data_IF_179334753847
#
_entry.id   IF_179334753847
#
_cell.length_a   1.000
_cell.length_b   1.000
_cell.length_c   1.000
_cell.angle_alpha   90.00
_cell.angle_beta   90.00
_cell.angle_gamma   90.00
#
_symmetry.space_group_name_H-M   'P 1'
#
loop_
_entity.id
_entity.type
_entity.pdbx_description
1 polymer ?
#
# COMPACT_ATOMS: atom_id res chain seq x y z
N UNK A 1 29.67 -41.61 -7.71
CA UNK A 1 28.91 -40.00 -8.79
C UNK A 1 28.06 -39.75 -7.78
N UNK A 2 26.89 -41.02 -7.32
CA UNK A 2 25.87 -40.62 -6.52
C UNK A 2 26.04 -40.37 -5.66
N UNK A 3 27.25 -41.24 -4.98
CA UNK A 3 27.83 -41.08 -3.23
C UNK A 3 28.23 -39.46 -3.07
N UNK A 4 28.46 -38.79 -4.01
CA UNK A 4 28.87 -37.43 -3.99
C UNK A 4 27.94 -36.26 -4.06
N UNK A 5 27.12 -36.52 -4.52
CA UNK A 5 25.57 -35.97 -4.58
C UNK A 5 24.78 -36.21 -3.32
N UNK A 6 25.01 -37.23 -2.60
CA UNK A 6 24.11 -37.52 -1.48
C UNK A 6 25.01 -37.00 -0.26
N UNK A 7 26.64 -37.12 -0.48
CA UNK A 7 27.19 -36.42 0.64
C UNK A 7 27.44 -34.95 0.75
N UNK A 8 26.87 -34.26 -0.23
CA UNK A 8 27.20 -32.84 -0.84
C UNK A 8 25.72 -32.38 0.28
N UNK A 9 24.53 -33.26 -0.39
CA UNK A 9 22.60 -32.77 0.62
C UNK A 9 23.34 -33.25 1.93
N UNK A 10 24.23 -33.91 2.43
CA UNK A 10 24.10 -34.44 3.80
C UNK A 10 24.75 -33.12 4.39
N UNK A 11 25.94 -32.54 3.55
CA UNK A 11 26.55 -31.26 4.16
C UNK A 11 25.83 -30.17 4.32
N UNK A 12 25.47 -29.73 3.19
CA UNK A 12 24.13 -28.73 2.70
C UNK A 12 23.27 -28.70 3.83
N UNK A 13 22.48 -29.59 4.25
CA UNK A 13 21.44 -30.02 5.32
C UNK A 13 22.05 -29.50 6.59
N UNK A 14 23.09 -30.00 6.95
CA UNK A 14 24.19 -30.03 8.16
C UNK A 14 24.30 -28.63 8.28
N UNK A 15 24.80 -27.59 7.21
CA UNK A 15 25.38 -26.32 7.45
C UNK A 15 23.82 -25.58 7.37
N UNK A 16 23.11 -25.95 6.62
CA UNK A 16 21.41 -24.99 6.91
C UNK A 16 20.55 -24.99 8.33
N UNK A 17 20.97 -26.36 9.12
CA UNK A 17 20.06 -26.48 10.12
C UNK A 17 20.94 -25.43 11.50
N UNK A 18 22.60 -25.44 10.85
CA UNK A 18 23.71 -24.36 11.63
C UNK A 18 22.77 -23.33 11.46
N UNK A 19 22.76 -22.66 10.46
CA UNK A 19 22.97 -21.40 10.15
C UNK A 19 20.96 -20.87 10.37
N UNK A 20 20.19 -22.15 10.17
CA UNK A 20 18.84 -21.51 10.74
C UNK A 20 18.58 -21.75 11.97
N UNK A 21 19.39 -22.80 12.62
CA UNK A 21 19.13 -23.09 14.38
C UNK A 21 18.17 -23.61 14.37
N UNK A 22 17.83 -24.35 13.70
CA UNK A 22 16.12 -25.62 12.87
C UNK A 22 16.93 -26.92 13.10
N UNK A 23 16.48 -27.47 14.46
CA UNK A 23 17.26 -29.15 14.24
C UNK A 23 16.84 -30.10 13.21
N UNK A 24 15.79 -29.98 12.90
CA UNK A 24 14.41 -30.78 12.25
C UNK A 24 14.82 -30.11 11.15
N UNK A 25 14.99 -29.19 10.73
CA UNK A 25 15.53 -28.39 8.89
C UNK A 25 15.90 -29.53 8.10
N UNK A 26 15.43 -29.87 7.32
CA UNK A 26 15.78 -30.76 5.92
C UNK A 26 15.79 -30.11 4.72
N UNK A 27 17.23 -30.34 3.89
CA UNK A 27 17.56 -30.06 2.93
C UNK A 27 18.09 -31.03 1.68
N UNK A 28 16.51 -30.44 0.64
CA UNK A 28 16.54 -31.44 -0.70
C UNK A 28 17.02 -31.14 -1.85
N UNK A 29 17.61 -31.38 -2.69
CA UNK A 29 17.83 -31.65 -3.61
C UNK A 29 16.88 -32.48 -5.39
N UNK A 30 16.48 -31.62 -5.26
CA UNK A 30 15.02 -32.02 -6.06
C UNK A 30 14.31 -31.11 -7.34
N UNK A 31 14.27 -31.26 -8.24
CA UNK A 31 13.73 -30.44 -9.67
C UNK A 31 11.90 -30.30 -9.45
N UNK A 32 11.62 -29.18 -9.47
CA UNK A 32 10.62 -29.19 -9.59
C UNK A 32 9.53 -28.79 -8.81
N UNK A 33 8.20 -27.81 -9.16
CA UNK A 33 7.38 -27.20 -7.82
C UNK A 33 6.59 -28.11 -7.21
N UNK A 34 6.72 -29.74 -7.38
CA UNK A 34 5.65 -30.70 -6.80
C UNK A 34 5.62 -29.97 -5.11
N UNK A 35 4.69 -29.83 -4.51
CA UNK A 35 4.36 -29.51 -2.98
C UNK A 35 4.58 -31.32 -2.58
N UNK A 36 5.51 -31.15 -1.38
CA UNK A 36 5.50 -32.33 -0.48
C UNK A 36 4.55 -32.88 -0.39
N UNK A 37 4.15 -33.68 0.05
CA UNK A 37 3.22 -34.75 0.86
C UNK A 37 2.73 -33.45 1.83
N UNK A 38 1.43 -32.99 2.25
CA UNK A 38 0.83 -32.40 3.65
C UNK A 38 1.48 -32.89 4.49
N UNK A 39 2.13 -32.11 5.19
CA UNK A 39 2.45 -32.63 6.89
C UNK A 39 3.94 -32.69 6.60
N UNK A 40 4.62 -32.51 5.39
CA UNK A 40 6.37 -32.64 5.56
C UNK A 40 7.15 -31.34 6.60
N UNK A 41 8.09 -31.51 7.09
CA UNK A 41 8.44 -30.22 8.09
C UNK A 41 9.29 -29.52 7.23
N UNK A 42 10.07 -28.77 8.04
CA UNK A 42 10.58 -27.66 7.86
C UNK A 42 11.75 -28.24 6.77
N UNK A 43 11.43 -27.86 5.24
CA UNK A 43 12.00 -28.67 4.32
C UNK A 43 12.47 -27.12 2.98
N UNK A 44 13.63 -26.81 3.35
CA UNK A 44 14.76 -26.03 1.91
C UNK A 44 14.40 -27.26 0.70
N UNK A 45 13.95 -26.47 -0.18
CA UNK A 45 14.22 -27.39 -1.86
C UNK A 45 14.81 -26.74 -2.81
N UNK A 46 15.76 -27.16 -3.33
CA UNK A 46 16.88 -26.62 -3.91
C UNK A 46 17.08 -27.30 -5.24
N UNK A 47 17.03 -26.41 -6.64
CA UNK A 47 17.43 -27.07 -8.13
C UNK A 47 19.02 -27.50 -7.83
N UNK A 48 18.68 -29.06 -8.17
CA UNK A 48 20.27 -29.72 -7.84
C UNK A 48 20.89 -29.47 -8.89
N UNK A 49 22.34 -29.38 -8.48
CA UNK A 49 23.47 -29.10 -9.60
C UNK A 49 23.48 -30.07 -10.20
N UNK A 50 24.15 -29.54 -11.57
CA UNK A 50 24.73 -30.58 -12.43
C UNK A 50 25.70 -31.85 -11.79
N UNK A 51 25.57 -32.97 -12.77
CA UNK A 51 25.44 -34.43 -12.11
C UNK A 51 28.04 -34.11 -11.80
N UNK A 52 28.21 -33.42 -12.76
CA UNK A 52 29.51 -33.03 -12.98
C UNK A 52 30.03 -31.97 -11.74
N UNK A 53 29.30 -31.50 -10.88
CA UNK A 53 29.36 -30.53 -9.76
C UNK A 53 30.37 -29.31 -10.12
N UNK A 54 30.15 -28.80 -11.20
CA UNK A 54 31.29 -27.35 -11.51
C UNK A 54 31.29 -26.67 -10.15
N UNK A 55 32.18 -25.62 -10.27
CA UNK A 55 32.46 -25.34 -8.86
C UNK A 55 31.36 -23.99 -8.48
N UNK A 56 30.97 -23.12 -9.89
CA UNK A 56 30.01 -22.01 -9.90
C UNK A 56 28.30 -23.08 -9.96
N UNK A 57 27.77 -23.90 -10.13
CA UNK A 57 26.96 -24.75 -9.01
C UNK A 57 26.71 -25.18 -8.06
N UNK A 58 27.64 -25.46 -7.63
CA UNK A 58 28.19 -25.59 -6.25
C UNK A 58 27.75 -24.46 -5.21
N UNK A 59 28.47 -23.31 -5.90
CA UNK A 59 27.97 -22.30 -5.15
C UNK A 59 26.76 -21.66 -5.13
N UNK A 60 26.39 -21.42 -6.50
CA UNK A 60 24.37 -21.79 -6.50
C UNK A 60 23.99 -22.20 -5.38
N UNK A 61 24.04 -23.29 -5.34
CA UNK A 61 22.96 -24.33 -4.63
C UNK A 61 23.47 -24.14 -3.00
N UNK A 62 24.71 -23.66 -3.19
CA UNK A 62 25.13 -23.39 -1.66
C UNK A 62 24.45 -21.89 -1.09
N UNK A 63 24.31 -21.03 -2.03
CA UNK A 63 24.47 -19.64 -1.68
C UNK A 63 22.73 -19.85 -1.56
N UNK A 64 21.63 -20.33 -2.21
CA UNK A 64 20.42 -20.81 -2.42
C UNK A 64 20.28 -21.14 -0.65
N UNK A 65 20.55 -22.21 -0.31
CA UNK A 65 20.30 -23.09 0.58
C UNK A 65 20.99 -21.83 2.28
N UNK A 66 21.89 -21.13 2.09
CA UNK A 66 22.24 -20.22 2.72
C UNK A 66 21.19 -18.78 2.65
N UNK A 67 20.92 -18.70 1.85
CA UNK A 67 19.85 -17.63 1.71
C UNK A 67 18.27 -17.85 2.47
N UNK A 68 18.02 -19.22 2.03
CA UNK A 68 17.11 -19.80 2.98
C UNK A 68 16.99 -19.98 4.52
N UNK A 69 18.17 -20.90 4.62
CA UNK A 69 18.35 -20.59 5.75
C UNK A 69 18.28 -19.36 6.66
N UNK A 70 19.02 -18.38 6.29
CA UNK A 70 19.21 -17.29 7.08
C UNK A 70 17.51 -16.96 7.33
N UNK A 71 16.83 -16.85 6.09
CA UNK A 71 15.66 -16.23 6.07
C UNK A 71 14.79 -16.45 6.99
N UNK A 72 15.25 -18.22 7.45
CA UNK A 72 14.52 -18.80 8.36
C UNK A 72 14.62 -18.64 10.02
N UNK A 73 16.20 -17.78 9.89
CA UNK A 73 16.43 -17.53 10.92
C UNK A 73 16.08 -16.17 11.59
N UNK A 74 16.08 -14.80 10.62
CA UNK A 74 16.08 -13.66 10.85
C UNK A 74 14.94 -13.23 10.40
N UNK A 75 14.06 -13.82 9.51
CA UNK A 75 12.56 -13.02 8.93
C UNK A 75 11.48 -13.78 9.82
N UNK A 76 10.43 -12.82 10.88
CA UNK A 76 9.63 -13.03 11.01
C UNK A 76 8.60 -12.80 9.95
N UNK A 77 7.76 -13.68 9.36
CA UNK A 77 7.12 -14.02 8.53
C UNK A 77 5.48 -13.12 8.76
N UNK A 78 4.91 -12.89 10.32
CA UNK A 78 3.99 -12.07 10.65
C UNK A 78 4.03 -10.48 10.83
N UNK A 79 5.25 -10.15 11.47
CA UNK A 79 5.92 -8.95 11.63
C UNK A 79 5.91 -7.91 10.17
N UNK A 80 5.89 -9.09 9.56
CA UNK A 80 6.38 -8.76 7.53
C UNK A 80 5.09 -8.64 6.92
N UNK A 81 3.88 -9.36 7.02
CA UNK A 81 2.95 -9.19 6.76
C UNK A 81 2.44 -7.59 7.45
N UNK A 82 2.43 -7.53 8.35
CA UNK A 82 1.70 -6.45 9.16
C UNK A 82 2.66 -4.91 8.09
N UNK A 83 3.78 -5.00 7.66
CA UNK A 83 4.44 -3.68 7.54
C UNK A 83 4.71 -3.45 5.61
N UNK A 84 4.47 -5.04 4.89
CA UNK A 84 4.19 -4.68 3.34
C UNK A 84 3.54 -3.83 2.98
N UNK A 85 3.91 -2.45 2.28
CA UNK A 85 2.98 -1.47 1.86
C UNK A 85 2.40 -1.87 0.61
N UNK A 86 1.39 -1.11 0.22
CA UNK A 86 0.61 -0.97 -1.01
C UNK A 86 1.03 -0.82 -1.95
N UNK A 87 0.67 -1.43 -3.32
CA UNK A 87 1.03 -1.30 -4.41
C UNK A 87 2.37 -2.46 -4.74
N UNK A 88 2.08 -3.01 -6.31
CA UNK A 88 3.11 -4.19 -6.83
C UNK A 88 4.87 -3.34 -6.62
N UNK A 89 5.04 -2.65 -7.39
CA UNK A 89 6.26 -2.12 -7.12
C UNK A 89 6.61 -1.90 -5.34
N UNK A 90 6.45 -1.38 -5.00
CA UNK A 90 6.10 -0.98 -3.44
C UNK A 90 6.87 -2.48 -2.45
N UNK A 91 5.61 -3.41 -3.11
CA UNK A 91 5.83 -4.62 -2.40
C UNK A 91 6.98 -5.62 -3.15
N UNK A 92 7.05 -5.42 -3.85
CA UNK A 92 8.32 -5.89 -5.04
C UNK A 92 9.94 -5.14 -3.63
N UNK A 93 9.94 -4.32 -3.90
CA UNK A 93 11.30 -3.38 -3.12
C UNK A 93 11.17 -3.57 -1.55
N UNK A 94 10.10 -3.97 -0.96
CA UNK A 94 10.10 -3.90 0.15
C UNK A 94 10.67 -5.65 0.44
N UNK A 95 9.93 -6.35 0.03
CA UNK A 95 10.68 -7.78 -0.08
C UNK A 95 12.08 -8.08 -0.62
N UNK A 96 12.45 -7.15 -1.24
CA UNK A 96 13.75 -7.80 -1.90
C UNK A 96 14.57 -7.16 -0.53
N UNK A 97 14.50 -5.53 -0.23
CA UNK A 97 15.16 -5.07 1.10
C UNK A 97 14.96 -5.77 2.04
N UNK A 98 14.24 -6.56 2.59
CA UNK A 98 14.18 -7.64 3.37
C UNK A 98 15.05 -8.86 3.40
N UNK A 99 14.82 -9.36 2.63
CA UNK A 99 16.03 -10.44 1.63
C UNK A 99 17.26 -9.93 1.68
N UNK A 100 17.56 -8.69 1.28
CA UNK A 100 18.68 -7.87 1.50
C UNK A 100 19.40 -7.98 3.43
N UNK A 101 18.23 -7.72 3.55
CA UNK A 101 18.86 -7.14 5.42
C UNK A 101 19.15 -8.63 6.01
N UNK A 102 18.26 -9.93 6.02
CA UNK A 102 18.59 -10.90 6.23
C UNK A 102 20.10 -11.40 5.67
N UNK A 103 20.14 -11.66 4.54
CA UNK A 103 21.47 -11.53 4.42
C UNK A 103 22.89 -10.62 4.48
N UNK A 104 22.37 -9.57 4.54
CA UNK A 104 23.25 -8.65 5.40
C UNK A 104 23.72 -9.28 6.70
N UNK A 105 22.78 -9.17 7.57
CA UNK A 105 23.24 -9.95 9.04
C UNK A 105 23.34 -11.19 9.39
N UNK A 106 23.21 -12.24 8.30
CA UNK A 106 23.86 -13.28 7.94
C UNK A 106 25.36 -13.49 7.94
N UNK A 107 25.63 -12.32 6.99
CA UNK A 107 26.49 -12.28 5.30
C UNK A 107 28.00 -11.75 6.79
N UNK A 108 27.63 -10.68 8.15
CA UNK A 108 28.65 -10.15 8.48
C UNK A 108 29.57 -11.15 9.49
N UNK A 109 28.86 -12.45 10.30
CA UNK A 109 29.91 -13.02 10.78
C UNK A 109 30.70 -14.41 9.88
N UNK A 110 29.35 -14.39 8.70
CA UNK A 110 29.98 -15.94 8.25
C UNK A 110 30.27 -15.02 6.48
N UNK A 111 31.35 -15.46 6.62
CA UNK A 111 32.50 -14.75 5.24
C UNK A 111 32.31 -15.68 4.21
N UNK A 112 32.20 -17.22 4.68
CA UNK A 112 31.46 -18.29 3.79
C UNK A 112 30.22 -18.48 2.65
N UNK A 113 29.54 -17.91 4.18
CA UNK A 113 28.11 -17.67 3.56
C UNK A 113 27.79 -16.83 2.42
N UNK A 114 28.76 -15.24 2.67
CA UNK A 114 28.57 -13.85 2.50
C UNK A 114 29.02 -14.36 0.87
N UNK A 115 29.93 -14.95 0.66
CA UNK A 115 30.76 -15.86 -0.95
C UNK A 115 29.83 -16.27 -1.34
N UNK A 116 29.05 -17.51 -1.04
CA UNK A 116 27.67 -18.22 -1.70
C UNK A 116 26.93 -17.44 -1.84
N UNK A 117 26.13 -16.59 -1.32
CA UNK A 117 25.36 -15.39 -1.57
C UNK A 117 25.48 -14.21 -2.54
N UNK A 118 26.87 -13.41 -2.87
CA UNK A 118 27.49 -12.87 -3.51
C UNK A 118 27.46 -13.85 -4.95
N UNK A 119 28.01 -15.05 -4.94
CA UNK A 119 27.99 -16.12 -6.06
C UNK A 119 26.93 -15.98 -6.52
N UNK A 120 25.63 -16.40 -5.68
CA UNK A 120 24.02 -16.69 -6.41
C UNK A 120 23.62 -14.99 -7.25
N UNK A 121 23.69 -13.91 -6.39
CA UNK A 121 23.74 -12.43 -6.70
C UNK A 121 23.96 -12.60 -8.33
N UNK A 122 25.01 -12.49 -7.85
CA UNK A 122 26.12 -12.40 -9.59
C UNK A 122 25.60 -13.11 -10.63
N UNK A 123 24.95 -14.56 -10.29
CA UNK A 123 24.26 -15.52 -11.67
C UNK A 123 22.60 -14.96 -11.37
N UNK A 124 22.20 -14.22 -11.12
CA UNK A 124 20.75 -13.74 -11.27
C UNK A 124 21.05 -12.91 -12.33
N UNK A 125 21.98 -12.06 -12.39
CA UNK A 125 21.97 -11.09 -13.66
C UNK A 125 22.28 -11.67 -14.50
N UNK A 126 21.77 -11.12 -15.70
CA UNK A 126 21.59 -11.76 -17.04
C UNK A 126 22.96 -11.59 -17.04
N UNK A 127 23.53 -12.63 -18.22
CA UNK A 127 25.07 -12.39 -19.02
C UNK A 127 25.22 -11.40 -20.04
N UNK A 128 26.00 -10.18 -19.36
CA UNK A 128 26.18 -9.12 -20.76
C UNK A 128 26.70 -9.48 -21.52
N UNK A 129 25.68 -9.69 -22.62
CA UNK A 129 25.56 -9.69 -24.21
C UNK A 129 25.86 -8.07 -24.54
N UNK A 130 27.33 -8.32 -25.33
CA UNK A 130 28.05 -6.75 -25.95
C UNK A 130 26.67 -6.10 -26.78
N UNK A 131 26.23 -5.13 -26.56
CA UNK A 131 25.33 -4.34 -27.52
C UNK A 131 24.16 -4.29 -27.60
N UNK A 132 23.20 -4.98 -26.37
CA UNK A 132 21.94 -5.04 -26.11
C UNK A 132 21.78 -3.70 -25.34
N UNK A 133 20.11 -3.17 -25.58
CA UNK A 133 20.21 -1.76 -24.75
C UNK A 133 19.73 -2.15 -23.07
N UNK A 134 19.91 -0.92 -22.42
CA UNK A 134 20.01 -1.21 -21.22
C UNK A 134 18.68 -2.25 -20.77
N UNK A 135 18.38 -3.27 -20.28
CA UNK A 135 16.97 -3.67 -20.14
C UNK A 135 16.49 -2.65 -18.99
N UNK A 136 14.84 -2.75 -19.10
CA UNK A 136 13.85 -1.92 -18.53
C UNK A 136 13.97 -2.40 -17.00
N UNK A 137 14.47 -1.20 -16.47
CA UNK A 137 14.82 -1.81 -14.93
C UNK A 137 14.33 -1.20 -14.05
N UNK A 138 13.10 -1.75 -13.93
CA UNK A 138 12.30 -1.12 -12.39
C UNK A 138 13.29 -1.02 -11.11
N UNK A 139 12.96 0.65 -10.46
CA UNK A 139 13.38 0.91 -9.42
C UNK A 139 13.80 0.22 -8.49
N UNK A 140 12.96 -0.74 -8.07
CA UNK A 140 12.93 -1.85 -7.05
C UNK A 140 14.53 -2.55 -7.34
N UNK A 141 15.00 -3.31 -8.11
CA UNK A 141 15.91 -3.75 -8.43
C UNK A 141 17.35 -3.06 -9.03
N UNK A 142 17.08 -1.51 -9.28
CA UNK A 142 18.28 -0.96 -9.22
C UNK A 142 18.86 -0.34 -7.92
N UNK A 143 17.70 0.02 -7.09
CA UNK A 143 17.37 -0.09 -5.41
C UNK A 143 18.52 -0.85 -4.55
N UNK A 144 17.50 -2.20 -5.29
CA UNK A 144 18.55 -3.48 -4.51
C UNK A 144 20.14 -3.85 -4.99
N UNK A 145 20.41 -3.55 -6.06
CA UNK A 145 21.72 -3.50 -6.74
C UNK A 145 22.23 -2.27 -5.85
N UNK A 146 22.19 -1.18 -6.09
CA UNK A 146 23.03 0.16 -5.38
C UNK A 146 23.12 -0.33 -3.75
N UNK A 147 22.16 -1.01 -3.20
CA UNK A 147 22.54 -1.38 -1.43
C UNK A 147 23.11 -2.46 -1.75
N UNK A 148 23.25 -3.38 -2.54
CA UNK A 148 24.12 -4.42 -2.28
C UNK A 148 25.77 -4.66 -2.27
N UNK A 149 25.82 -3.08 -3.46
CA UNK A 149 27.12 -2.81 -3.63
C UNK A 149 27.62 -1.54 -2.56
N UNK A 150 27.01 -0.96 -1.87
CA UNK A 150 26.80 0.02 -0.82
C UNK A 150 27.29 -0.66 0.31
N UNK A 151 26.27 -1.59 1.07
CA UNK A 151 25.92 -2.36 2.43
C UNK A 151 26.48 -3.88 2.22
N UNK A 152 26.89 -4.38 1.37
CA UNK A 152 27.59 -6.33 1.44
C UNK A 152 28.80 -5.68 1.06
N UNK A 153 29.19 -4.90 0.42
CA UNK A 153 30.09 -4.56 -0.56
C UNK A 153 30.43 -6.12 -2.07
N UNK A 154 29.38 -6.00 -2.75
CA UNK A 154 29.32 -6.81 -3.67
C UNK A 154 29.96 -6.28 -4.96
N UNK A 155 30.32 -7.22 -5.83
CA UNK A 155 31.05 -6.97 -7.10
C UNK A 155 29.93 -7.38 -7.87
N UNK A 156 28.93 -5.96 -8.29
CA UNK A 156 28.66 -6.11 -9.44
C UNK A 156 28.90 -6.63 -10.81
N UNK A 157 28.08 -7.40 -11.93
CA UNK A 157 29.05 -7.77 -13.15
C UNK A 157 28.60 -6.87 -14.48
N UNK A 158 29.21 -6.99 -15.46
CA UNK A 158 29.38 -5.86 -16.39
C UNK A 158 27.70 -5.28 -17.09
N UNK A 159 26.79 -6.26 -16.52
CA UNK A 159 25.28 -5.71 -16.77
C UNK A 159 24.87 -4.95 -15.23
N UNK A 160 24.65 -5.31 -14.44
CA UNK A 160 24.44 -4.61 -13.56
C UNK A 160 25.27 -3.85 -13.21
N UNK A 161 26.67 -3.36 -13.52
CA UNK A 161 27.05 -2.15 -13.37
C UNK A 161 26.52 -1.01 -14.62
N UNK A 162 26.15 -1.41 -15.88
CA UNK A 162 26.20 -0.67 -16.62
C UNK A 162 24.37 -0.19 -16.06
N UNK A 163 23.60 -1.46 -15.82
CA UNK A 163 22.38 -0.88 -14.88
C UNK A 163 22.52 0.36 -13.93
N UNK A 164 23.31 0.20 -13.45
CA UNK A 164 23.20 0.62 -11.95
C UNK A 164 23.92 2.10 -12.55
N UNK A 165 24.81 1.91 -13.39
CA UNK A 165 25.03 3.69 -13.57
C UNK A 165 24.77 5.18 -13.99
N UNK A 166 23.31 4.57 -15.06
CA UNK A 166 22.67 5.28 -15.20
C UNK A 166 21.41 5.98 -13.98
N UNK A 167 21.54 5.65 -13.07
CA UNK A 167 20.59 6.11 -11.89
C UNK A 167 21.64 6.05 -10.71
N UNK A 168 23.33 6.13 -10.80
CA UNK A 168 24.61 6.58 -9.80
C UNK A 168 23.95 7.78 -9.37
N UNK A 169 24.09 8.38 -9.66
CA UNK A 169 23.98 9.95 -9.20
C UNK A 169 22.42 10.37 -8.67
N UNK A 170 21.33 9.61 -9.15
CA UNK A 170 19.95 9.70 -8.03
C UNK A 170 20.05 9.15 -7.37
N UNK A 171 20.42 7.80 -7.05
CA UNK A 171 20.46 7.21 -5.98
C UNK A 171 21.63 8.18 -5.07
N UNK A 172 22.61 8.36 -5.24
CA UNK A 172 23.19 9.15 -4.39
C UNK A 172 22.73 10.37 -4.12
N UNK A 173 22.14 10.70 -4.06
CA UNK A 173 21.10 12.27 -3.81
C UNK A 173 19.98 12.02 -2.94
N UNK A 174 19.97 10.36 -2.90
CA UNK A 174 18.18 10.15 -2.42
C UNK A 174 18.53 8.55 -1.57
N UNK A 175 19.34 7.74 -1.06
CA UNK A 175 19.40 6.50 -0.99
C UNK A 175 20.69 6.70 -0.46
N UNK A 176 22.34 7.19 -0.41
CA UNK A 176 23.10 7.45 0.58
C UNK A 176 22.90 7.78 1.39
N UNK A 177 22.76 8.77 1.85
CA UNK A 177 22.28 8.90 3.44
C UNK A 177 21.65 8.25 4.45
N UNK A 178 20.59 7.37 3.58
CA UNK A 178 19.65 6.59 4.53
C UNK A 178 20.92 5.31 4.85
N UNK A 179 21.63 5.00 4.35
CA UNK A 179 22.37 3.79 4.34
C UNK A 179 23.43 3.54 5.65
N UNK A 180 23.79 4.22 5.92
CA UNK A 180 24.55 4.04 7.53
C UNK A 180 23.24 3.86 8.62
N UNK A 181 22.16 4.06 8.55
CA UNK A 181 20.76 4.49 9.43
C UNK A 181 20.68 2.86 9.29
N UNK A 182 20.02 1.94 8.09
CA UNK A 182 19.55 0.66 7.37
C UNK A 182 20.56 -0.18 7.85
N UNK A 183 22.19 -0.20 7.96
CA UNK A 183 23.03 -0.64 8.74
C UNK A 183 22.93 -0.84 9.52
N UNK A 184 23.17 -0.09 10.81
CA UNK A 184 23.01 0.10 12.02
C UNK A 184 21.87 -0.79 12.53
N UNK A 185 20.63 0.08 12.08
CA UNK A 185 18.95 -1.04 12.08
C UNK A 185 18.72 -2.56 11.83
N UNK A 186 19.74 -2.84 11.07
CA UNK A 186 19.76 -4.86 10.20
C UNK A 186 19.46 -5.79 11.17
N UNK A 187 19.63 -5.70 12.68
CA UNK A 187 19.76 -6.48 13.30
C UNK A 187 18.27 -6.60 13.81
N UNK A 188 17.44 -5.51 14.12
CA UNK A 188 15.96 -5.10 14.24
C UNK A 188 14.99 -5.53 13.04
N UNK A 189 14.19 -6.37 12.68
CA UNK A 189 13.59 -6.15 11.59
C UNK A 189 12.58 -5.08 11.54
N UNK A 190 12.03 -4.84 12.48
CA UNK A 190 10.92 -4.06 12.61
C UNK A 190 11.58 -2.51 12.27
N UNK A 191 12.86 -2.12 13.33
CA UNK A 191 13.23 -0.89 12.76
C UNK A 191 14.11 -0.61 11.80
N UNK A 192 14.32 -1.88 11.04
CA UNK A 192 14.72 -1.77 9.57
C UNK A 192 13.42 -1.78 8.45
N UNK A 193 12.84 -2.17 9.19
CA UNK A 193 11.42 -2.39 8.43
C UNK A 193 10.48 -0.80 8.24
N UNK A 194 10.44 -0.04 9.06
CA UNK A 194 10.10 1.23 9.38
C UNK A 194 10.70 2.26 8.47
N UNK A 195 12.58 2.24 8.84
CA UNK A 195 13.19 3.32 7.84
C UNK A 195 12.91 2.96 6.83
N UNK A 196 12.80 1.51 5.77
CA UNK A 196 12.58 1.15 4.47
C UNK A 196 11.56 1.46 3.94
N UNK A 197 10.40 1.44 4.94
CA UNK A 197 9.52 2.28 4.57
C UNK A 197 9.05 4.30 4.79
N UNK A 198 9.97 4.59 5.54
CA UNK A 198 10.31 6.16 4.94
C UNK A 198 10.94 6.46 3.86
N UNK A 199 11.91 5.37 3.33
CA UNK A 199 13.40 5.09 2.33
C UNK A 199 12.27 5.56 0.98
N UNK A 200 10.80 4.42 1.29
CA UNK A 200 9.81 4.33 0.15
C UNK A 200 8.98 5.66 -0.40
N UNK A 201 8.87 6.56 0.66
CA UNK A 201 8.18 7.54 0.70
C UNK A 201 9.42 8.43 0.24
N UNK A 202 10.63 8.61 0.09
CA UNK A 202 11.20 9.64 0.15
C UNK A 202 11.39 9.18 -1.71
N UNK A 203 11.28 8.39 -1.89
CA UNK A 203 11.85 8.22 -3.53
C UNK A 203 10.10 7.98 -4.05
N UNK A 204 9.69 8.20 -3.81
CA UNK A 204 8.06 8.82 -4.10
C UNK A 204 6.66 7.21 -4.63
N UNK A 205 7.62 5.91 -3.43
CA UNK A 205 6.93 5.16 -4.23
C UNK A 205 5.57 4.76 -2.95
N UNK A 206 5.05 5.63 -2.18
CA UNK A 206 4.17 5.04 -1.09
C UNK A 206 2.67 6.05 -1.66
N UNK A 207 2.09 5.13 -2.08
CA UNK A 207 0.69 5.78 -2.79
C UNK A 207 -0.33 5.29 -1.39
N UNK A 208 0.18 4.74 -0.31
CA UNK A 208 -0.58 4.32 0.99
C UNK A 208 0.25 3.95 2.10
N UNK A 209 0.53 5.40 3.02
CA UNK A 209 1.07 5.02 4.22
C UNK A 209 0.03 5.14 5.15
N UNK A 210 -1.12 4.51 5.25
CA UNK A 210 -1.95 3.74 6.65
C UNK A 210 -1.28 4.09 7.70
N UNK A 211 -1.68 4.64 8.79
CA UNK A 211 -0.92 5.01 9.96
C UNK A 211 -0.23 3.81 10.81
N UNK A 212 0.76 4.24 10.99
CA UNK A 212 1.59 3.39 12.00
C UNK A 212 1.06 2.46 12.81
N UNK A 213 0.57 1.48 13.10
CA UNK A 213 0.12 0.40 14.09
C UNK A 213 0.99 1.17 15.25
N UNK A 214 0.28 1.55 16.62
CA UNK A 214 0.28 2.09 17.70
C UNK A 214 0.77 0.73 18.27
N UNK A 215 2.10 1.06 19.06
CA UNK A 215 2.81 -0.11 19.65
C UNK A 215 1.73 -0.24 20.88
N UNK A 216 1.81 -1.90 20.69
CA UNK A 216 0.68 -2.42 21.90
C UNK A 216 1.43 -2.42 23.62
N UNK A 217 1.37 -1.11 24.59
CA UNK A 217 2.03 -1.35 25.48
C UNK A 217 1.01 -2.52 26.67
N UNK A 218 2.04 -3.62 26.32
CA UNK A 218 1.48 -4.20 27.77
C UNK A 218 2.48 -4.11 28.55
N UNK A 219 2.22 -3.18 29.67
CA UNK A 219 2.72 -3.52 30.88
C UNK A 219 1.44 -4.06 31.83
N UNK A 220 2.42 -4.68 32.53
CA UNK A 220 1.34 -5.06 33.93
C UNK A 220 0.98 -4.04 34.94
N UNK A 221 -0.06 -3.76 35.27
CA UNK A 221 -0.46 -3.24 36.90
C UNK A 221 -1.61 -4.42 37.59
N UNK A 222 -0.67 -4.91 38.42
CA UNK A 222 -1.18 -5.84 39.09
C UNK A 222 -0.91 -4.55 40.45
N UNK A 223 -2.10 -4.42 41.21
CA UNK A 223 -2.43 -3.96 42.47
C UNK A 223 -3.90 -4.37 42.71
N UNK A 224 -4.01 -5.11 44.10
CA UNK A 224 -4.72 -5.25 44.76
C UNK A 224 -5.29 -3.81 45.66
N UNK A 225 -6.45 -3.55 45.77
CA UNK A 225 -7.17 -3.31 47.02
C UNK A 225 -8.00 -3.36 47.73
N UNK A 226 -8.49 -3.81 48.59
CA UNK A 226 -10.19 -4.35 48.89
C UNK A 226 -11.06 -3.52 49.92
N UNK A 227 -12.21 -3.71 49.69
CA UNK A 227 -13.15 -2.97 50.87
C UNK A 227 -14.40 -2.60 50.28
N UNK A 228 -15.39 -3.32 50.60
CA UNK A 228 -16.19 -3.24 51.60
C UNK A 228 -17.75 -4.25 51.48
N UNK A 229 -17.97 -4.69 52.59
CA UNK A 229 -19.21 -5.44 52.57
C UNK A 229 -21.05 -4.59 52.70
N UNK A 230 -21.72 -5.09 52.01
CA UNK A 230 -23.10 -5.61 52.49
C UNK A 230 -24.39 -5.16 52.32
N UNK A 231 -25.54 -5.44 52.76
CA UNK A 231 -26.80 -5.46 51.54
C UNK A 231 -27.99 -4.39 51.74
N UNK A 232 -29.04 -5.12 51.81
CA UNK A 232 -30.16 -5.23 51.96
C UNK A 232 -31.52 -4.15 51.20
N UNK A 233 -32.59 -3.39 50.27
CA UNK A 233 -33.46 -4.46 50.44
C UNK A 233 -34.60 -4.15 49.24
N UNK A 234 -35.20 -5.25 48.87
CA UNK A 234 -36.44 -5.40 47.92
C UNK A 234 -37.76 -5.05 47.86
N UNK A 235 -38.28 -4.68 46.68
CA UNK A 235 -39.65 -4.80 46.43
C UNK A 235 -41.06 -3.91 46.73
N UNK A 236 -41.98 -3.84 46.22
CA UNK A 236 -42.80 -4.80 45.45
C UNK A 236 -44.21 -4.87 44.30
N UNK A 237 -44.17 -6.18 43.50
CA UNK A 237 -45.55 -6.50 43.31
C UNK A 237 -46.52 -5.60 42.05
N UNK A 238 -46.60 -6.65 41.03
CA UNK A 238 -48.04 -7.42 40.43
C UNK A 238 -47.98 -8.00 39.51
N UNK A 239 -47.66 -9.07 39.23
CA UNK A 239 -48.86 -9.92 39.02
C UNK A 239 -49.98 -9.85 37.82
N UNK A 240 -49.82 -10.63 36.55
CA UNK A 240 -50.11 -12.14 36.74
C UNK A 240 -50.58 -12.98 35.69
N UNK A 241 -50.11 -14.01 35.77
CA UNK A 241 -50.84 -15.28 34.77
C UNK A 241 -50.81 -15.13 33.40
N UNK A 242 -50.47 -16.39 32.15
CA UNK A 242 -50.24 -17.91 32.82
C UNK A 242 -50.61 -19.02 31.52
N UNK A 243 -49.52 -19.84 31.36
CA UNK A 243 -50.30 -21.38 30.61
C UNK A 243 -49.43 -21.38 29.49
N UNK A 244 -48.79 -22.51 29.81
CA UNK A 244 -48.83 -24.07 28.65
C UNK A 244 -47.66 -23.88 27.63
N UNK A 245 -46.65 -24.99 27.73
CA UNK A 245 -46.29 -26.30 27.19
C UNK A 245 -46.44 -27.07 25.95
N UNK A 246 -45.97 -27.86 25.24
CA UNK A 246 -44.68 -28.43 25.43
C UNK A 246 -43.90 -28.62 23.90
N UNK A 247 -42.56 -29.11 23.82
CA UNK A 247 -42.14 -29.84 23.22
C UNK A 247 -41.13 -29.44 21.65
N UNK A 248 -39.88 -29.47 21.60
CA UNK A 248 -38.36 -30.93 20.56
C UNK A 248 -38.10 -29.91 19.63
N UNK A 249 -37.14 -29.46 19.32
CA UNK A 249 -35.97 -30.12 18.71
C UNK A 249 -35.56 -29.56 17.33
N UNK A 250 -33.89 -28.92 17.25
CA UNK A 250 -33.23 -29.31 16.04
C UNK A 250 -32.98 -28.46 15.58
N UNK A 251 -31.28 -27.93 15.45
CA UNK A 251 -30.45 -27.35 14.69
C UNK A 251 -31.06 -25.95 13.84
N UNK A 252 -30.23 -24.89 13.81
CA UNK A 252 -28.17 -24.95 13.36
C UNK A 252 -28.12 -23.26 13.64
N UNK A 253 -27.28 -22.96 14.23
CA UNK A 253 -25.81 -21.99 13.34
C UNK A 253 -26.48 -21.07 12.86
N UNK A 254 -26.56 -19.82 14.06
CA UNK A 254 -26.63 -18.14 13.40
C UNK A 254 -25.38 -17.77 13.39
N UNK A 255 -24.17 -17.65 12.69
CA UNK A 255 -22.63 -17.30 12.53
C UNK A 255 -23.39 -15.58 11.88
N UNK A 256 -23.02 -14.57 12.76
CA UNK A 256 -22.92 -13.25 12.45
C UNK A 256 -22.13 -13.34 10.89
N UNK A 257 -22.69 -13.57 10.00
CA UNK A 257 -22.47 -12.48 8.43
C UNK A 257 -23.08 -11.54 8.38
N UNK A 258 -22.36 -9.97 8.69
CA UNK A 258 -22.68 -8.71 8.31
C UNK A 258 -22.09 -8.79 6.93
N UNK A 259 -23.22 -8.04 6.27
CA UNK A 259 -22.97 -8.02 4.52
C UNK A 259 -22.46 -6.92 4.28
N UNK A 260 -21.41 -6.74 3.01
CA UNK A 260 -20.65 -5.49 3.27
C UNK A 260 -21.29 -4.26 2.61
N UNK A 261 -23.31 -4.63 2.62
CA UNK A 261 -23.82 -3.48 3.20
C UNK A 261 -23.60 -2.87 3.78
N UNK A 262 -24.08 -3.05 4.81
CA UNK A 262 -23.66 -2.51 6.52
C UNK A 262 -22.01 -2.08 6.43
N UNK A 263 -21.00 -2.43 6.32
CA UNK A 263 -19.09 -1.85 6.34
C UNK A 263 -19.20 -0.36 6.03
N UNK A 264 -20.37 -0.31 4.93
CA UNK A 264 -19.92 1.21 3.82
C UNK A 264 -20.63 1.92 4.62
N UNK A 265 -21.70 1.68 5.15
CA UNK A 265 -23.22 2.71 6.24
C UNK A 265 -22.24 3.24 7.41
N UNK A 266 -20.78 2.24 8.32
CA UNK A 266 -20.52 2.05 9.32
C UNK A 266 -18.91 2.81 8.73
N UNK A 267 -18.87 2.85 7.73
CA UNK A 267 -17.06 3.46 7.60
C UNK A 267 -17.74 5.27 6.99
N UNK A 268 -18.99 5.27 6.60
CA UNK A 268 -18.91 6.54 5.80
C UNK A 268 -19.96 7.59 7.61
N UNK A 269 -19.93 6.78 8.67
CA UNK A 269 -20.81 7.32 10.08
C UNK A 269 -19.23 7.55 10.77
N UNK A 270 -18.17 6.23 10.68
CA UNK A 270 -16.87 7.25 11.28
C UNK A 270 -16.01 8.38 10.78
N UNK A 271 -16.65 8.89 10.01
CA UNK A 271 -15.84 9.92 9.43
C UNK A 271 -16.53 11.16 10.01
N UNK A 272 -17.36 10.80 11.13
CA UNK A 272 -18.37 12.28 11.36
C UNK A 272 -17.93 12.99 12.89
N UNK A 273 -17.20 11.97 13.55
CA UNK A 273 -16.39 12.45 14.66
C UNK A 273 -15.14 13.57 14.79
N UNK A 274 -14.41 12.70 14.23
CA UNK A 274 -12.78 13.97 13.84
C UNK A 274 -12.78 15.21 13.38
N UNK A 275 -14.16 15.67 12.53
CA UNK A 275 -14.09 16.70 12.30
C UNK A 275 -14.29 17.94 12.86
N UNK A 276 -15.19 17.69 14.15
CA UNK A 276 -15.11 18.56 15.12
C UNK A 276 -14.32 18.99 16.21
N UNK A 277 -13.74 19.14 15.83
CA UNK A 277 -12.70 20.04 16.92
C UNK A 277 -12.06 21.25 15.90
N UNK A 278 -12.65 22.34 16.54
CA UNK A 278 -11.78 23.97 15.56
C UNK A 278 -10.07 23.86 15.55
N UNK A 279 -9.36 23.95 14.40
CA UNK A 279 -8.31 25.35 14.70
C UNK A 279 -8.62 25.50 12.85
N UNK A 280 -8.61 26.95 13.41
CA UNK A 280 -8.48 28.12 12.04
C UNK A 280 -7.34 27.72 11.20
N UNK A 281 -7.36 26.76 10.24
CA UNK A 281 -5.64 26.91 9.33
C UNK A 281 -5.75 27.94 8.44
N UNK A 282 -5.05 29.30 8.67
CA UNK A 282 -4.98 30.37 7.82
C UNK A 282 -4.56 29.04 6.16
N UNK A 283 -4.75 29.66 4.81
CA UNK A 283 -4.60 28.88 3.99
C UNK A 283 -2.81 29.10 3.46
N UNK A 284 -2.14 28.42 3.84
CA UNK A 284 -0.97 27.84 3.55
C UNK A 284 -1.16 27.01 2.21
N UNK A 285 -0.56 26.67 1.43
CA UNK A 285 -0.46 26.20 0.04
C UNK A 285 -0.47 24.51 0.57
N UNK A 286 -1.83 24.19 -0.01
CA UNK A 286 -1.69 22.24 0.03
C UNK A 286 -0.86 21.93 -0.21
N UNK A 287 0.29 21.24 0.69
CA UNK A 287 1.04 20.37 0.12
C UNK A 287 1.11 18.84 -0.32
N UNK A 288 -0.34 18.58 -0.89
CA UNK A 288 -0.73 17.48 -1.47
C UNK A 288 -1.31 17.31 -3.14
N UNK A 289 -0.25 17.47 -3.55
CA UNK A 289 -0.21 16.85 -4.91
C UNK A 289 0.78 15.73 -4.38
N UNK A 290 0.24 14.70 -4.58
CA UNK A 290 1.27 13.14 -4.46
C UNK A 290 1.51 13.30 -6.09
N UNK A 291 2.20 14.00 -6.69
CA UNK A 291 3.28 13.91 -8.09
C UNK A 291 4.02 13.68 -7.57
N UNK A 292 5.11 12.92 -7.73
CA UNK A 292 6.79 13.20 -7.47
C UNK A 292 6.78 14.96 -8.18
N UNK A 293 7.65 15.67 -7.54
CA UNK A 293 8.34 16.74 -7.81
C UNK A 293 9.36 16.53 -9.22
N UNK A 294 9.87 15.42 -9.15
CA UNK A 294 10.79 15.18 -10.24
C UNK A 294 10.64 14.04 -10.66
N UNK A 295 10.33 13.18 -11.88
CA UNK A 295 10.24 12.09 -12.55
C UNK A 295 11.82 11.95 -12.85
N UNK A 296 12.32 10.42 -12.45
CA UNK A 296 13.96 9.61 -12.88
C UNK A 296 13.90 10.22 -14.33
N UNK A 297 15.54 10.36 -14.05
CA UNK A 297 16.18 10.96 -15.66
C UNK A 297 15.78 9.06 -16.50
N UNK A 298 15.40 9.35 -17.51
CA UNK A 298 14.69 7.88 -18.45
C UNK A 298 12.86 7.92 -17.74
N UNK A 299 12.34 8.73 -17.14
CA UNK A 299 11.02 8.12 -16.96
C UNK A 299 10.41 8.37 -18.16
N UNK A 300 10.50 8.52 -18.91
CA UNK A 300 9.56 8.40 -20.82
C UNK A 300 10.22 6.70 -21.09
N UNK A 301 10.94 6.61 -20.42
CA UNK A 301 11.48 4.66 -21.08
C UNK A 301 10.81 3.86 -20.12
N UNK A 302 10.41 3.99 -18.56
CA UNK A 302 9.71 3.54 -18.32
C UNK A 302 8.12 3.75 -18.31
N UNK A 303 7.85 5.01 -19.12
CA UNK A 303 6.56 4.92 -19.60
C UNK A 303 5.74 3.43 -20.43
N UNK A 304 4.69 3.56 -19.88
CA UNK A 304 4.23 2.18 -20.64
C UNK A 304 4.65 2.27 -22.35
N UNK A 305 4.85 1.27 -22.67
CA UNK A 305 5.66 1.22 -24.25
C UNK A 305 4.57 0.77 -24.97
N UNK A 306 3.80 0.63 -25.93
CA UNK A 306 2.36 0.21 -26.75
C UNK A 306 3.56 -0.34 -27.26
N UNK A 307 3.43 -1.85 -27.51
CA UNK A 307 4.28 -2.94 -28.08
C UNK A 307 3.74 -3.07 -29.59
N UNK A 308 2.75 -3.00 -29.97
CA UNK A 308 1.88 -2.85 -31.35
C UNK A 308 0.44 -2.31 -30.67
N UNK A 309 0.09 -1.44 -31.51
CA UNK A 309 -1.34 -1.00 -31.70
C UNK A 309 -2.30 -1.67 -33.44
N UNK A 310 -1.56 -2.40 -33.64
CA UNK A 310 -1.75 -3.22 -34.71
C UNK A 310 -3.20 -3.79 -34.41
N UNK A 311 -3.56 -3.64 -33.93
CA UNK A 311 -4.75 -4.73 -32.85
C UNK A 311 -5.30 -3.77 -32.60
N UNK A 312 -5.76 -2.65 -32.38
CA UNK A 312 -6.42 -1.68 -31.12
C UNK A 312 -7.50 -1.11 -32.33
N UNK A 313 -8.96 -1.47 -31.41
CA UNK A 313 -9.50 -0.75 -32.38
C UNK A 313 -10.78 0.36 -31.26
N UNK A 314 -10.89 1.71 -32.13
CA UNK A 314 -11.58 2.34 -31.44
C UNK A 314 -13.08 2.56 -31.94
N UNK A 315 -13.92 2.46 -30.69
CA UNK A 315 -14.95 2.11 -31.29
C UNK A 315 -15.70 3.20 -30.40
N UNK A 316 -16.45 4.43 -31.05
CA UNK A 316 -17.08 5.02 -30.49
C UNK A 316 -18.62 4.42 -29.68
N UNK A 317 -18.60 4.60 -28.36
CA UNK A 317 -19.61 4.23 -27.56
C UNK A 317 -21.12 4.37 -28.06
N UNK A 318 -21.50 5.23 -29.23
CA UNK A 318 -22.66 4.64 -30.09
C UNK A 318 -22.93 3.57 -31.03
N UNK A 319 -21.69 2.89 -31.18
CA UNK A 319 -21.81 1.77 -32.15
C UNK A 319 -21.43 0.53 -31.27
N UNK A 320 -21.20 0.69 -30.09
CA UNK A 320 -21.32 -0.37 -29.05
C UNK A 320 -22.88 -1.20 -28.61
N UNK A 321 -23.95 -0.37 -28.57
CA UNK A 321 -24.98 -0.60 -27.99
C UNK A 321 -26.29 -0.19 -28.59
N UNK A 322 -26.96 -0.19 -29.08
CA UNK A 322 -28.47 0.00 -29.96
C UNK A 322 -29.22 0.87 -28.75
N UNK A 323 -30.49 1.86 -28.92
CA UNK A 323 -30.98 2.72 -28.49
C UNK A 323 -31.96 1.71 -27.24
N UNK A 324 -32.89 0.69 -27.58
CA UNK A 324 -33.24 0.09 -27.04
C UNK A 324 -32.39 -0.89 -25.89
N UNK A 325 -31.40 -1.56 -26.10
CA UNK A 325 -30.41 -2.16 -25.16
C UNK A 325 -29.93 -0.98 -23.95
N UNK A 326 -29.46 0.02 -24.70
CA UNK A 326 -29.19 1.17 -23.80
C UNK A 326 -30.24 1.44 -22.77
N UNK A 327 -31.59 1.57 -23.09
CA UNK A 327 -33.00 1.76 -22.33
C UNK A 327 -32.52 0.75 -21.37
N UNK A 328 -32.51 -0.65 -21.79
CA UNK A 328 -32.63 -1.60 -20.82
C UNK A 328 -31.48 -1.69 -19.60
N UNK A 329 -30.34 -1.34 -20.07
CA UNK A 329 -29.11 -0.92 -19.35
C UNK A 329 -29.21 -0.16 -18.76
N UNK A 330 -29.97 1.24 -18.63
CA UNK A 330 -30.16 2.40 -17.86
C UNK A 330 -31.32 1.86 -16.87
N UNK A 331 -32.45 1.29 -17.13
CA UNK A 331 -33.51 0.97 -15.86
C UNK A 331 -32.67 0.35 -15.25
N UNK A 332 -31.37 -0.77 -15.34
CA UNK A 332 -31.16 -1.83 -14.63
C UNK A 332 -30.10 -0.83 -13.61
N UNK A 333 -29.89 0.11 -14.37
CA UNK A 333 -28.64 1.10 -13.59
C UNK A 333 -29.47 1.35 -11.90
N UNK A 334 -30.62 2.20 -12.97
CA UNK A 334 -31.40 3.00 -12.08
C UNK A 334 -32.33 1.95 -10.76
N UNK A 335 -32.26 1.22 -11.56
CA UNK A 335 -32.53 0.28 -9.99
C UNK A 335 -31.58 -0.25 -9.21
N UNK A 336 -30.17 -0.16 -9.70
CA UNK A 336 -29.30 -0.57 -8.62
C UNK A 336 -29.10 1.10 -7.99
N UNK A 337 -29.02 1.69 -8.19
CA UNK A 337 -28.70 2.91 -7.32
C UNK A 337 -29.80 3.30 -6.66
N UNK A 338 -31.18 2.66 -6.81
CA UNK A 338 -31.92 3.34 -5.80
C UNK A 338 -32.46 2.95 -4.38
N UNK A 339 -31.02 1.92 -4.01
CA UNK A 339 -30.76 1.93 -2.88
C UNK A 339 -29.87 2.54 -2.10
N UNK A 340 -29.32 3.71 -3.27
CA UNK A 340 -28.24 4.43 -2.64
C UNK A 340 -28.62 5.96 -1.85
N UNK A 341 -29.54 6.35 -2.60
CA UNK A 341 -29.97 7.62 -2.94
C UNK A 341 -30.29 8.40 -1.50
N UNK A 342 -30.15 8.45 -0.68
CA UNK A 342 -29.68 8.66 0.62
C UNK A 342 -28.02 9.17 0.27
N UNK A 343 -27.45 8.38 0.79
CA UNK A 343 -25.89 8.64 0.05
C UNK A 343 -25.33 9.45 -1.03
N UNK A 344 -26.45 9.20 -1.97
CA UNK A 344 -25.52 10.30 -3.43
C UNK A 344 -25.83 11.50 -2.56
N UNK A 345 -27.11 11.84 -2.40
CA UNK A 345 -27.00 13.72 -1.95
C UNK A 345 -26.60 13.97 -0.75
N UNK A 346 -25.68 13.42 -0.18
CA UNK A 346 -25.44 13.57 0.68
C UNK A 346 -23.73 14.00 0.00
N UNK A 347 -23.25 13.39 -0.49
CA UNK A 347 -21.77 13.08 -0.86
C UNK A 347 -21.91 14.07 -2.01
N UNK A 348 -22.71 14.12 -2.78
CA UNK A 348 -22.88 15.21 -3.84
C UNK A 348 -22.88 16.68 -3.41
N UNK A 349 -23.74 17.08 -2.20
CA UNK A 349 -23.44 18.25 -1.20
C UNK A 349 -22.06 18.66 -0.60
N UNK A 350 -21.52 17.58 -0.34
CA UNK A 350 -20.13 17.08 0.42
C UNK A 350 -19.17 17.98 -0.95
N UNK A 351 -19.19 17.27 -1.67
CA UNK A 351 -18.10 17.29 -3.10
C UNK A 351 -18.73 19.26 -3.77
N UNK A 352 -19.51 19.09 -3.42
CA UNK A 352 -20.34 20.53 -4.51
C UNK A 352 -19.66 21.74 -3.65
N UNK A 353 -19.80 21.56 -1.84
CA UNK A 353 -19.02 22.52 -0.75
C UNK A 353 -18.02 22.44 -1.31
N UNK A 354 -17.20 21.20 -1.07
CA UNK A 354 -15.49 21.69 -1.86
C UNK A 354 -15.26 22.04 -3.17
N UNK A 355 -16.08 21.99 -3.87
CA UNK A 355 -15.82 22.85 -5.34
C UNK A 355 -16.08 23.80 -5.47
N UNK A 356 -17.22 24.20 -4.40
CA UNK A 356 -17.72 25.68 -4.47
C UNK A 356 -17.24 25.98 -3.35
N UNK A 357 -16.13 25.87 -2.12
CA UNK A 357 -15.33 26.37 -1.44
C UNK A 357 -14.28 27.20 -1.69
N UNK A 358 -14.10 27.25 -2.86
CA UNK A 358 -13.07 28.86 -3.77
C UNK A 358 -14.51 29.92 -3.99
N UNK A 359 -15.57 29.92 -4.06
CA UNK A 359 -16.34 30.96 -3.51
C UNK A 359 -16.11 31.53 -2.82
N UNK A 360 -15.32 31.52 -1.96
CA UNK A 360 -15.28 32.99 -0.70
C UNK A 360 -15.56 34.34 -1.67
N UNK A 361 -16.62 34.30 -1.36
CA UNK A 361 -16.82 35.68 -1.82
C UNK A 361 -16.36 36.98 -0.72
N UNK A 362 -15.29 37.65 -1.51
CA UNK A 362 -14.85 38.08 -0.80
C UNK A 362 -15.21 39.88 -0.75
N UNK A 363 -15.28 40.62 0.33
CA UNK A 363 -15.74 42.11 0.11
C UNK A 363 -14.95 42.93 0.49
N UNK A 364 -14.78 43.93 -0.43
CA UNK A 364 -13.80 44.96 0.08
C UNK A 364 -14.52 46.03 1.02
N UNK A 365 -13.91 46.34 2.37
CA UNK A 365 -15.24 47.34 3.03
C UNK A 365 -14.38 48.62 3.11
N UNK A 366 -14.99 49.59 3.42
CA UNK A 366 -14.27 51.07 3.48
C UNK A 366 -14.08 51.82 2.09
N UNK A 367 -14.76 51.54 1.08
CA UNK A 367 -14.99 52.20 0.56
C UNK A 367 -16.10 53.48 0.08
N UNK A 368 -15.39 54.20 -0.70
CA UNK A 368 -16.47 55.56 -0.70
C UNK A 368 -17.22 55.53 -2.07
N UNK A 369 -17.18 54.43 -2.56
CA UNK A 369 -18.31 54.27 -3.46
C UNK A 369 -18.96 52.51 -3.55
N UNK A 370 -20.16 52.17 -4.23
CA UNK A 370 -20.47 50.34 -3.69
C UNK A 370 -21.99 50.62 -3.13
N UNK A 371 -21.86 49.26 -2.83
CA UNK A 371 -23.10 48.73 -2.28
C UNK A 371 -23.31 49.50 -0.73
N UNK A 372 -24.00 49.86 0.32
CA UNK A 372 -24.24 50.67 1.54
C UNK A 372 -23.81 49.67 2.77
N UNK A 373 -22.53 49.69 3.47
CA UNK A 373 -22.47 48.76 4.45
C UNK A 373 -23.75 49.33 5.63
N UNK A 374 -24.82 48.40 6.06
CA UNK A 374 -25.90 47.90 6.86
C UNK A 374 -25.28 48.03 8.27
N UNK A 375 -24.10 47.70 8.30
CA UNK A 375 -23.46 47.31 9.61
C UNK A 375 -22.53 48.86 9.99
N UNK A 376 -22.57 49.73 9.03
CA UNK A 376 -21.88 50.76 9.68
C UNK A 376 -22.83 52.07 9.25
N UNK A 377 -24.11 51.62 8.84
CA UNK A 377 -25.56 52.64 8.73
C UNK A 377 -25.82 53.85 10.52
N UNK A 378 -25.53 52.77 11.57
CA UNK A 378 -25.22 54.06 12.91
C UNK A 378 -23.94 54.85 12.63
N UNK A 379 -22.94 55.46 11.99
CA UNK A 379 -22.01 55.74 11.61
C UNK A 379 -22.71 56.91 11.26
N UNK A 380 -23.35 56.06 10.10
CA UNK A 380 -23.33 57.87 9.15
C UNK A 380 -24.98 58.36 9.50
N UNK A 381 -26.01 57.98 9.86
CA UNK A 381 -26.71 58.50 11.07
C UNK A 381 -26.23 59.71 11.88
N UNK A 382 -25.02 59.13 12.37
CA UNK A 382 -24.46 60.25 13.43
C UNK A 382 -23.59 61.05 12.86
N UNK A 383 -22.88 60.98 12.23
CA UNK A 383 -21.97 61.92 11.15
C UNK A 383 -21.88 61.05 9.58
N UNK A 384 -22.36 61.68 9.17
CA UNK A 384 -22.59 61.50 7.56
C UNK A 384 -21.82 62.49 7.21
N UNK A 385 -20.74 63.01 7.62
CA UNK A 385 -18.86 63.53 6.90
C UNK A 385 -18.28 62.44 6.96
N UNK A 386 -18.52 61.33 7.72
CA UNK A 386 -17.36 60.29 7.59
C UNK A 386 -17.49 59.44 6.25
N UNK A 387 -15.92 59.36 5.43
CA UNK A 387 -16.53 58.49 4.31
C UNK A 387 -16.34 56.85 4.49
N UNK A 388 -15.72 56.07 3.60
CA UNK A 388 -15.82 54.70 3.97
C UNK A 388 -16.74 53.71 4.00
N UNK A 389 -17.70 54.03 3.59
CA UNK A 389 -19.40 53.54 4.31
C UNK A 389 -19.81 52.28 3.44
N UNK A 390 -19.17 52.20 2.06
CA UNK A 390 -19.60 51.31 1.42
C UNK A 390 -19.10 49.89 1.09
N UNK A 391 -19.50 49.36 0.49
CA UNK A 391 -18.52 47.90 0.50
C UNK A 391 -19.00 47.40 -1.08
N UNK A 392 -18.23 46.14 -1.37
CA UNK A 392 -18.29 46.33 -2.78
C UNK A 392 -17.68 44.52 -2.96
N UNK A 393 -18.24 43.76 -3.65
CA UNK A 393 -18.20 42.32 -3.73
C UNK A 393 -16.75 41.94 -4.69
N UNK A 394 -15.91 41.51 -4.98
CA UNK A 394 -14.59 41.17 -5.17
C UNK A 394 -14.84 40.37 -6.98
N UNK A 395 -14.79 40.53 -7.86
CA UNK A 395 -14.91 39.80 -8.90
C UNK A 395 -13.98 38.57 -8.89
N UNK A 396 -14.40 37.59 -8.91
CA UNK A 396 -13.57 36.36 -8.52
C UNK A 396 -13.18 36.18 -9.94
N UNK A 397 -12.11 35.64 -10.73
CA UNK A 397 -11.98 34.70 -11.51
C UNK A 397 -11.86 33.51 -11.76
N UNK A 398 -13.50 33.09 -11.74
CA UNK A 398 -13.62 31.44 -12.24
C UNK A 398 -12.67 30.78 -12.95
N UNK A 399 -12.22 29.78 -13.03
CA UNK A 399 -11.54 28.28 -13.48
C UNK A 399 -12.85 27.34 -14.49
N UNK A 400 -12.85 27.44 -15.15
CA UNK A 400 -13.75 26.15 -15.85
C UNK A 400 -13.30 24.87 -15.69
N UNK A 401 -13.82 24.42 -14.68
CA UNK A 401 -12.98 23.15 -14.57
C UNK A 401 -13.36 21.72 -14.99
N UNK A 402 -12.82 21.25 -15.83
CA UNK A 402 -13.04 20.11 -16.54
C UNK A 402 -12.80 18.85 -15.62
N UNK A 403 -13.47 17.46 -15.66
CA UNK A 403 -13.44 16.52 -15.21
C UNK A 403 -13.33 15.41 -15.89
N UNK A 404 -12.34 14.59 -16.40
CA UNK A 404 -12.65 13.61 -16.97
C UNK A 404 -12.50 12.13 -16.48
N UNK A 405 -13.09 11.55 -16.23
CA UNK A 405 -13.70 10.14 -16.20
C UNK A 405 -13.28 8.98 -16.82
N UNK A 406 -11.88 7.96 -16.77
CA UNK A 406 -11.31 6.63 -17.31
C UNK A 406 -11.77 5.70 -16.69
N UNK A 407 -13.00 4.72 -16.90
CA UNK A 407 -13.05 3.37 -17.01
C UNK A 407 -12.30 2.07 -17.87
N UNK A 408 -11.90 1.64 -16.79
CA UNK A 408 -11.29 0.44 -17.32
C UNK A 408 -12.21 -0.78 -17.44
N UNK A 409 -11.90 -1.25 -18.63
CA UNK A 409 -12.97 -2.81 -19.35
C UNK A 409 -11.91 -3.61 -19.52
N UNK A 410 -10.94 -3.64 -18.51
CA UNK A 410 -9.54 -5.33 -18.40
C UNK A 410 -10.94 -6.50 -17.75
N UNK A 411 -9.96 -7.30 -17.83
CA UNK A 411 -10.75 -8.79 -17.13
C UNK A 411 -10.94 -8.85 -15.76
N UNK A 412 -9.81 -7.99 -15.03
CA UNK A 412 -10.27 -7.99 -13.45
C UNK A 412 -11.41 -6.83 -13.38
N UNK A 413 -11.79 -6.14 -14.21
CA UNK A 413 -13.37 -5.68 -13.59
C UNK A 413 -14.71 -6.10 -14.32
N UNK A 414 -14.49 -7.44 -14.96
CA UNK A 414 -15.73 -7.99 -14.74
C UNK A 414 -16.59 -8.51 -13.62
N UNK A 415 -17.86 -8.04 -13.59
CA UNK A 415 -19.06 -8.37 -12.78
C UNK A 415 -18.94 -7.19 -11.63
N UNK A 416 -18.72 -7.55 -10.77
CA UNK A 416 -18.88 -6.31 -9.12
C UNK A 416 -18.21 -5.55 -9.00
N UNK A 417 -17.20 -5.24 -9.72
CA UNK A 417 -15.68 -4.06 -10.17
C UNK A 417 -16.57 -2.86 -11.08
N UNK A 418 -16.99 -3.59 -12.28
CA UNK A 418 -17.62 -2.82 -13.04
C UNK A 418 -18.69 -1.74 -12.31
N UNK A 419 -19.75 -3.12 -12.29
CA UNK A 419 -21.33 -2.54 -11.77
C UNK A 419 -20.77 -1.07 -10.70
N UNK A 420 -20.17 -1.52 -9.44
CA UNK A 420 -19.79 0.23 -8.76
C UNK A 420 -19.24 0.80 -9.44
N UNK A 421 -18.25 0.77 -10.64
CA UNK A 421 -17.78 1.66 -11.47
C UNK A 421 -18.48 2.87 -12.14
N UNK A 422 -19.82 2.12 -12.69
CA UNK A 422 -20.65 2.84 -13.45
C UNK A 422 -21.40 3.55 -12.17
N UNK A 423 -22.02 2.71 -11.15
CA UNK A 423 -22.92 3.60 -10.12
C UNK A 423 -22.01 4.91 -10.11
N UNK A 424 -20.53 4.55 -9.54
CA UNK A 424 -19.86 5.97 -9.04
C UNK A 424 -19.67 6.89 -10.22
N UNK A 425 -19.47 6.41 -11.78
CA UNK A 425 -19.91 7.70 -12.27
C UNK A 425 -21.19 8.24 -12.81
N UNK A 426 -22.42 7.45 -12.35
CA UNK A 426 -23.47 8.07 -12.47
C UNK A 426 -23.76 8.75 -11.19
N UNK A 427 -23.43 9.20 -10.03
CA UNK A 427 -23.11 9.77 -8.97
C UNK A 427 -22.60 11.36 -9.19
N UNK A 428 -21.18 10.61 -9.47
CA UNK A 428 -20.48 11.89 -9.81
C UNK A 428 -20.76 12.86 -11.45
N UNK A 429 -21.64 12.04 -12.23
CA UNK A 429 -21.96 13.11 -13.08
C UNK A 429 -23.31 13.77 -12.58
N UNK A 430 -24.77 12.96 -11.43
CA UNK A 430 -25.12 13.23 -11.22
C UNK A 430 -24.91 14.95 -10.67
N UNK A 431 -23.99 14.79 -10.00
CA UNK A 431 -23.50 15.67 -8.64
C UNK A 431 -22.51 16.83 -9.53
N UNK A 432 -22.37 16.55 -10.62
CA UNK A 432 -21.41 17.44 -11.25
C UNK A 432 -22.08 18.13 -12.30
N UNK A 433 -23.40 17.63 -13.25
CA UNK A 433 -24.21 18.24 -13.92
C UNK A 433 -25.42 18.82 -12.85
#
# INVERSE_FOLDING_TARGET
>A
MKERLDGFEQALGAAARAIAEEPKLEVVLRSGNRRGPAGAGEVIRINPPRQDLPTGEIARVRGEADSQALRRRFHDGELHRRMVPEGELATMLFDGLEQLRVELVGGRDMAGVRANLEAVFRQRGAPATAGEAVPDSNVAEVVELYMRERLQGYRLNAAQSRQLDAWRDWLDGKVEAVLPELDARAESQDAFARRVRELMTDLGLSEALVEEPEPDSRDDESEEESGDQGPSEPSPDQDDDGGDEPQRAEAQDSAEDGSPEDLMAEEAAASDDELQSGAEEEAGEDPRTNRPKEHPPGADQLAYRVFTSQFDEVVGVAELCGAAELTRLRAQLDASLSRFEGMIGRIANRLQRKLMAQQQRSWDFDLDEGILDAARLARIVVNPTLGLSYKMEKETEFRDTVVTLLIDNSGSMRGRPIAVAAMTADILARTLE
#
